data_IF_939299992799
#
_entry.id   IF_939299992799
#
_cell.length_a   1.000
_cell.length_b   1.000
_cell.length_c   1.000
_cell.angle_alpha   90.00
_cell.angle_beta   90.00
_cell.angle_gamma   90.00
#
_symmetry.space_group_name_H-M   'P 1'
#
loop_
_entity.id
_entity.type
_entity.pdbx_description
1 polymer ?
#
# COMPACT_ATOMS: atom_id res chain seq x y z
N UNK A 1 -6.52 5.05 18.86
CA UNK A 1 -5.45 4.35 17.75
C UNK A 1 -4.66 5.22 17.12
N UNK A 2 -3.36 4.80 16.57
CA UNK A 2 -2.34 6.23 15.65
C UNK A 2 -2.70 5.44 14.29
N UNK A 3 -3.13 6.71 13.74
CA UNK A 3 -2.71 6.92 12.07
C UNK A 3 -1.89 6.93 11.93
N UNK A 4 -1.11 6.63 11.09
CA UNK A 4 0.20 6.68 10.59
C UNK A 4 -0.02 6.67 9.03
N UNK A 5 0.95 7.78 8.43
CA UNK A 5 1.00 8.15 7.19
C UNK A 5 1.92 7.28 6.67
N UNK A 6 1.76 6.70 5.38
CA UNK A 6 3.15 5.72 4.60
C UNK A 6 2.99 6.39 2.59
N UNK A 7 4.05 7.37 3.14
CA UNK A 7 4.80 6.74 1.56
C UNK A 7 5.30 5.91 0.74
N UNK A 8 5.13 5.77 -0.50
CA UNK A 8 5.26 4.76 -0.84
C UNK A 8 6.55 4.80 -2.28
N UNK A 9 7.37 4.94 -2.68
CA UNK A 9 8.23 5.70 -3.17
C UNK A 9 9.16 4.71 -4.08
N UNK A 10 9.40 5.00 -5.59
CA UNK A 10 10.18 4.23 -6.56
C UNK A 10 10.15 4.53 -7.94
N UNK A 11 10.61 3.60 -8.62
CA UNK A 11 10.73 4.33 -10.19
C UNK A 11 9.08 4.14 -10.42
N UNK A 12 9.07 4.96 -11.93
CA UNK A 12 8.30 4.32 -12.98
C UNK A 12 8.13 3.25 -13.86
N UNK A 13 7.81 1.97 -12.94
CA UNK A 13 7.88 0.73 -12.87
C UNK A 13 8.24 -0.28 -12.29
N UNK A 14 8.61 -0.05 -10.97
CA UNK A 14 9.21 -0.39 -9.80
C UNK A 14 7.64 -1.59 -8.82
N UNK A 15 6.18 -1.32 -10.14
CA UNK A 15 5.37 -2.15 -9.15
C UNK A 15 4.50 -1.41 -7.95
N UNK A 16 4.51 -0.35 -8.18
CA UNK A 16 4.24 0.30 -6.40
C UNK A 16 3.04 0.53 -6.16
N UNK A 17 2.43 0.28 -7.42
CA UNK A 17 0.32 0.03 -7.33
C UNK A 17 0.10 -1.07 -7.36
N UNK A 18 0.95 -2.10 -7.65
CA UNK A 18 0.70 -3.87 -7.54
C UNK A 18 1.10 -3.96 -6.01
N UNK A 19 2.05 -3.18 -5.30
CA UNK A 19 2.32 -3.65 -3.92
C UNK A 19 1.31 -3.06 -3.30
N UNK A 20 1.06 -1.81 -3.28
CA UNK A 20 -0.23 -1.12 -1.94
C UNK A 20 -1.44 -2.06 -2.10
N UNK A 21 -1.88 -2.58 -3.48
CA UNK A 21 -2.92 -2.91 -3.78
C UNK A 21 -2.62 -4.55 -2.86
N UNK A 22 -1.27 -5.23 -2.80
CA UNK A 22 -1.12 -6.54 -2.16
C UNK A 22 -1.61 -6.37 -0.65
N UNK A 23 -0.76 -5.20 -0.13
CA UNK A 23 -0.96 -4.72 1.33
C UNK A 23 -1.81 -5.03 1.39
N UNK A 24 -3.08 -4.27 0.88
CA UNK A 24 -4.45 -3.87 1.11
C UNK A 24 -5.43 -4.81 0.79
N UNK A 25 -5.08 -5.73 -0.06
CA UNK A 25 -5.63 -6.98 -0.25
C UNK A 25 -5.17 -8.16 0.96
N UNK A 26 -4.18 -8.51 1.28
CA UNK A 26 -3.82 -9.66 1.94
C UNK A 26 -4.21 -9.07 3.43
N UNK A 27 -4.00 -8.21 3.86
CA UNK A 27 -4.36 -7.43 5.38
C UNK A 27 -5.81 -7.69 5.58
N UNK A 28 -7.05 -7.16 4.13
CA UNK A 28 -8.26 -7.12 4.53
C UNK A 28 -8.62 -8.12 4.33
N UNK A 29 -8.46 -9.41 3.49
CA UNK A 29 -8.24 -10.99 3.42
C UNK A 29 -8.28 -11.77 4.46
N UNK A 30 -6.70 -11.52 5.42
CA UNK A 30 -6.15 -12.06 6.44
C UNK A 30 -7.52 -12.08 7.36
N UNK A 31 -7.81 -10.16 7.66
CA UNK A 31 -8.78 -9.98 8.74
C UNK A 31 -10.08 -10.57 8.41
N UNK A 32 -10.44 -10.71 7.29
CA UNK A 32 -11.91 -11.42 7.10
C UNK A 32 -11.93 -13.08 7.74
N UNK A 33 -10.79 -13.57 7.40
CA UNK A 33 -10.15 -14.87 7.30
C UNK A 33 -10.50 -15.47 9.55
N UNK A 34 -9.80 -14.36 9.62
CA UNK A 34 -10.01 -14.67 11.38
C UNK A 34 -11.24 -14.25 11.66
N UNK A 35 -12.21 -14.04 10.94
CA UNK A 35 -13.41 -13.91 11.60
C UNK A 35 -14.20 -12.71 12.57
N UNK A 36 -14.55 -11.54 12.77
CA UNK A 36 -15.16 -11.08 13.27
C UNK A 36 -14.71 -10.76 15.48
N UNK A 37 -13.56 -10.78 15.29
CA UNK A 37 -13.09 -10.40 16.52
C UNK A 37 -12.80 -9.15 16.91
N UNK A 38 -12.76 -8.24 16.09
CA UNK A 38 -12.73 -6.42 16.20
C UNK A 38 -14.11 -5.91 16.00
N UNK A 39 -15.08 -5.64 15.94
CA UNK A 39 -16.52 -5.13 16.14
C UNK A 39 -16.53 -3.82 16.55
N UNK A 40 -15.33 -3.02 15.82
CA UNK A 40 -15.40 -1.76 16.22
C UNK A 40 -14.03 -0.68 16.01
N UNK A 41 -13.30 -1.06 15.37
CA UNK A 41 -12.43 -0.38 14.16
C UNK A 41 -13.16 -0.45 13.21
N UNK A 42 -12.89 1.16 12.70
CA UNK A 42 -13.35 1.97 11.60
C UNK A 42 -12.78 1.31 10.65
N UNK A 43 -13.45 0.38 9.58
CA UNK A 43 -12.84 -0.65 8.53
C UNK A 43 -12.61 0.38 7.24
N UNK A 44 -11.45 0.62 7.48
CA UNK A 44 -10.85 1.37 6.20
C UNK A 44 -9.71 0.29 5.33
N UNK A 45 -10.24 -0.11 4.47
CA UNK A 45 -10.10 -1.41 3.76
C UNK A 45 -11.16 -1.56 2.69
N UNK A 46 -10.99 -2.97 2.12
CA UNK A 46 -11.84 -3.79 1.16
C UNK A 46 -13.47 -4.25 1.68
N UNK A 47 -14.14 -3.43 1.69
CA UNK A 47 -15.75 -4.08 2.13
C UNK A 47 -15.58 -5.22 1.41
N UNK A 48 -17.04 -6.28 1.47
CA UNK A 48 -17.72 -7.32 0.78
C UNK A 48 -17.96 -6.90 -0.33
N UNK A 49 -18.72 -6.27 -1.09
CA UNK A 49 -18.75 -5.44 -1.98
C UNK A 49 -18.24 -5.23 -3.11
N UNK A 50 -16.65 -4.41 -2.56
CA UNK A 50 -15.57 -3.86 -3.01
C UNK A 50 -15.16 -5.29 -3.94
N UNK A 51 -14.96 -6.26 -2.95
CA UNK A 51 -13.69 -7.37 -2.83
C UNK A 51 -14.63 -8.20 -4.15
N UNK A 52 -16.02 -7.91 -3.77
CA UNK A 52 -16.91 -9.02 -4.87
C UNK A 52 -16.92 -8.40 -6.46
N UNK A 53 -16.90 -7.28 -6.19
CA UNK A 53 -16.49 -6.71 -7.43
C UNK A 53 -15.13 -6.71 -8.22
N UNK A 54 -14.18 -6.77 -7.40
CA UNK A 54 -12.64 -6.75 -8.07
C UNK A 54 -12.43 -8.35 -8.15
N UNK A 55 -13.10 -9.34 -7.36
CA UNK A 55 -13.39 -10.30 -7.85
C UNK A 55 -14.11 -11.26 -8.94
N UNK A 56 -15.42 -10.41 -9.23
CA UNK A 56 -15.68 -10.69 -10.51
C UNK A 56 -15.06 -10.33 -12.17
N UNK A 57 -14.41 -9.31 -11.64
CA UNK A 57 -13.48 -8.44 -12.69
C UNK A 57 -12.06 -9.23 -12.68
N UNK A 58 -12.07 -10.49 -12.12
CA UNK A 58 -10.48 -10.85 -11.77
C UNK A 58 -9.31 -10.02 -11.39
N UNK A 59 -8.83 -10.18 -10.04
CA UNK A 59 -8.04 -9.71 -9.10
C UNK A 59 -6.86 -9.35 -10.16
N UNK A 60 -6.49 -7.66 -10.58
CA UNK A 60 -5.18 -7.32 -10.38
C UNK A 60 -4.94 -6.39 -9.09
N UNK A 61 -3.83 -6.92 -8.53
CA UNK A 61 -3.49 -5.31 -7.48
C UNK A 61 -3.56 -4.48 -7.89
N UNK A 62 -2.80 -3.86 -8.97
CA UNK A 62 -2.34 -2.90 -9.48
C UNK A 62 -3.49 -1.97 -9.80
N UNK A 63 -4.85 -2.50 -9.93
CA UNK A 63 -6.27 -1.89 -10.19
C UNK A 63 -6.91 -1.76 -8.99
N UNK A 64 -6.51 -2.42 -7.71
CA UNK A 64 -7.28 -2.17 -6.35
C UNK A 64 -6.58 -0.34 -5.82
N UNK A 65 -5.89 -0.24 -6.33
CA UNK A 65 -5.34 0.88 -5.95
C UNK A 65 -6.09 2.30 -6.79
N UNK A 66 -6.36 1.70 -8.08
CA UNK A 66 -7.20 2.53 -9.21
C UNK A 66 -8.33 2.39 -8.41
N UNK A 67 -8.74 1.65 -8.14
CA UNK A 67 -10.43 1.38 -7.75
C UNK A 67 -11.04 2.12 -6.34
N UNK A 68 -9.96 2.55 -5.53
CA UNK A 68 -10.08 3.16 -4.54
C UNK A 68 -9.50 4.72 -4.89
N UNK A 69 -8.76 5.00 -5.53
CA UNK A 69 -8.68 6.57 -6.09
C UNK A 69 -9.72 7.38 -6.66
N UNK A 70 -10.46 6.39 -7.83
CA UNK A 70 -11.19 6.53 -9.10
C UNK A 70 -12.61 6.60 -7.85
N UNK A 71 -12.98 6.30 -6.83
CA UNK A 71 -14.12 6.44 -5.53
C UNK A 71 -13.60 7.68 -4.59
N UNK A 72 -12.59 8.50 -4.60
CA UNK A 72 -12.09 9.06 -3.59
C UNK A 72 -11.69 8.71 -2.07
N UNK A 73 -11.36 7.17 -2.26
CA UNK A 73 -11.91 6.87 -0.97
C UNK A 73 -10.19 6.41 -0.58
N UNK A 74 -9.84 6.73 0.99
CA UNK A 74 -8.30 6.80 1.01
C UNK A 74 -7.58 5.85 1.48
N UNK A 75 -6.75 4.89 0.25
CA UNK A 75 -6.14 3.60 0.43
C UNK A 75 -5.47 3.50 1.91
N UNK A 76 -6.03 2.34 2.84
CA UNK A 76 -5.48 2.22 4.21
C UNK A 76 -5.73 0.90 4.38
N UNK A 77 -4.59 0.34 5.60
CA UNK A 77 -4.92 -0.81 6.04
C UNK A 77 -4.23 -0.80 7.47
N UNK A 78 -4.59 -2.41 8.12
CA UNK A 78 -4.54 -2.31 9.42
C UNK A 78 -3.11 -3.12 9.36
N UNK A 79 -2.04 -2.68 10.32
CA UNK A 79 -0.64 -3.65 10.67
C UNK A 79 -0.61 -4.03 12.22
N UNK A 80 -0.22 -5.06 12.67
CA UNK A 80 0.17 -5.27 14.47
C UNK A 80 0.40 -3.51 14.36
N UNK A 81 0.99 -2.59 14.44
CA UNK A 81 1.79 -1.72 15.03
C UNK A 81 0.39 -0.22 15.20
N UNK A 82 -0.91 -0.70 14.34
CA UNK A 82 -1.81 0.38 13.94
C UNK A 82 -2.42 1.19 12.73
N UNK A 83 -2.96 1.57 12.63
CA UNK A 83 -3.79 2.24 10.79
C UNK A 83 -2.73 2.78 9.93
N UNK A 84 -2.30 2.17 8.96
CA UNK A 84 -2.04 3.10 8.11
C UNK A 84 -2.55 3.59 7.02
N UNK A 85 -2.37 4.72 6.70
CA UNK A 85 -2.39 5.19 5.58
C UNK A 85 -2.15 5.48 4.17
N UNK A 86 -1.85 5.02 3.52
CA UNK A 86 -0.78 5.18 2.07
C UNK A 86 -1.52 7.03 1.59
N UNK A 87 -0.43 7.77 1.46
CA UNK A 87 -0.66 9.43 1.02
C UNK A 87 0.76 9.43 0.60
N UNK A 88 0.77 10.22 -0.65
CA UNK A 88 2.06 11.28 -0.50
C UNK A 88 1.95 12.51 0.60
N UNK A 89 2.36 12.10 1.19
CA UNK A 89 3.00 13.21 2.23
C UNK A 89 4.32 13.93 2.63
N UNK A 90 4.81 14.74 2.23
CA UNK A 90 6.16 15.20 2.55
C UNK A 90 6.66 14.81 3.76
N UNK A 91 6.21 15.20 4.66
CA UNK A 91 6.58 14.41 6.19
C UNK A 91 5.57 12.64 6.48
N UNK A 92 5.52 11.54 5.75
CA UNK A 92 5.93 10.32 6.36
C UNK A 92 6.04 9.90 7.34
N UNK A 93 4.98 9.13 8.27
CA UNK A 93 5.46 8.68 9.50
C UNK A 93 6.75 7.99 8.86
N UNK A 94 6.30 6.82 7.99
CA UNK A 94 6.71 5.36 7.36
C UNK A 94 6.83 5.91 5.77
N UNK A 95 8.06 5.49 4.90
CA UNK A 95 8.45 5.32 3.55
C UNK A 95 8.95 4.26 3.38
N UNK A 96 8.77 3.65 2.26
CA UNK A 96 8.80 2.33 1.89
C UNK A 96 9.32 2.79 0.38
N UNK A 97 10.69 2.36 -0.05
CA UNK A 97 11.42 2.65 -1.46
C UNK A 97 11.37 1.44 -2.25
N UNK A 98 10.47 0.97 -3.24
CA UNK A 98 10.27 0.23 -4.44
C UNK A 98 11.36 0.13 -5.92
N UNK A 99 12.28 -0.96 -5.33
CA UNK A 99 13.02 -0.76 -6.17
C UNK A 99 12.71 -1.89 -7.34
N UNK A 100 12.53 -1.74 -8.83
CA UNK A 100 12.70 -3.46 -9.71
C UNK A 100 13.92 -4.23 -9.12
N UNK A 101 13.60 -5.60 -8.89
CA UNK A 101 14.75 -6.63 -8.94
C UNK A 101 15.49 -6.58 -10.40
N UNK A 102 14.19 -6.40 -11.74
CA UNK A 102 14.68 -7.30 -12.89
C UNK A 102 15.90 -5.92 -13.42
N UNK A 103 16.11 -4.76 -12.51
CA UNK A 103 16.95 -4.12 -13.18
C UNK A 103 18.34 -4.17 -13.05
N UNK A 104 19.43 -5.25 -13.03
CA UNK A 104 20.29 -6.11 -12.63
C UNK A 104 21.62 -4.90 -11.87
N UNK A 105 21.14 -3.67 -12.89
CA UNK A 105 22.19 -2.35 -12.32
C UNK A 105 22.17 -1.53 -11.44
N UNK A 106 20.50 -2.12 -10.23
CA UNK A 106 20.04 -0.88 -9.66
C UNK A 106 20.97 -1.23 -8.39
N UNK A 107 20.82 -3.17 -8.64
CA UNK A 107 21.94 -3.59 -7.03
C UNK A 107 22.72 -3.17 -6.35
N UNK A 108 23.80 -2.42 -7.56
CA UNK A 108 24.90 -1.59 -6.98
C UNK A 108 24.79 -0.32 -7.02
N UNK A 109 23.52 0.57 -6.98
CA UNK A 109 23.83 1.72 -6.52
C UNK A 109 22.91 2.21 -5.31
N UNK A 110 22.12 1.11 -4.68
CA UNK A 110 21.26 1.48 -3.52
C UNK A 110 21.72 2.19 -2.43
N UNK A 111 23.30 2.06 -2.48
CA UNK A 111 23.80 2.71 -1.08
C UNK A 111 24.36 3.81 -1.51
N UNK A 112 24.59 4.47 -2.48
CA UNK A 112 24.69 6.14 -2.95
C UNK A 112 23.23 6.76 -3.31
N UNK A 113 22.08 6.05 -3.87
CA UNK A 113 21.02 6.76 -4.20
C UNK A 113 19.99 6.90 -3.54
N UNK A 114 20.12 6.30 -2.11
CA UNK A 114 19.18 6.40 -0.85
C UNK A 114 19.69 7.39 0.04
N UNK A 115 21.36 7.94 -0.03
CA UNK A 115 21.74 9.15 0.44
C UNK A 115 21.34 10.08 -0.36
N UNK A 116 21.38 10.43 -1.90
CA UNK A 116 21.05 11.58 -2.50
C UNK A 116 19.33 12.02 -2.46
N UNK A 117 19.23 10.90 -2.38
CA UNK A 117 17.78 10.83 -2.33
C UNK A 117 16.69 11.27 -1.34
N UNK A 118 17.93 11.02 -0.05
CA UNK A 118 17.07 11.99 1.48
C UNK A 118 17.59 13.11 1.70
N UNK A 119 18.66 13.74 0.81
CA UNK A 119 19.37 15.19 0.96
C UNK A 119 18.40 16.70 -0.23
N UNK A 120 18.06 15.37 -1.65
CA UNK A 120 17.41 16.55 -2.68
C UNK A 120 16.03 16.20 -2.40
N UNK A 121 15.08 16.02 -1.25
CA UNK A 121 14.08 16.52 -0.76
C UNK A 121 13.32 17.67 -0.63
#
# INVERSE_FOLDING_TARGET
MTLRSLSVLGDAGAGKKTLVGCLIYMVSFIIFLIGSCYANSQWCGLGLPQLEELERKGIQYGDIVTFFEKRGQPLCFHASSGLFEVEKSQTPDVAIWVVDGSDLLTLGRIGDEIGSSIVKW
#
